data_IF_631041079453
#
_entry.id   IF_631041079453
#
_cell.length_a   1.000
_cell.length_b   1.000
_cell.length_c   1.000
_cell.angle_alpha   90.00
_cell.angle_beta   90.00
_cell.angle_gamma   90.00
#
_symmetry.space_group_name_H-M   'P 1'
#
loop_
_entity.id
_entity.type
_entity.pdbx_description
1 polymer ?
#
# COMPACT_ATOMS: atom_id res chain seq x y z
N UNK A 1 -2.52 -20.63 -5.38
CA UNK A 1 -1.34 -19.67 -5.43
C UNK A 1 -0.88 -18.96 -4.35
N UNK A 2 0.37 -19.34 -3.85
CA UNK A 2 1.36 -18.61 -2.64
C UNK A 2 0.96 -16.70 -2.67
N UNK A 3 1.35 -16.56 -4.08
CA UNK A 3 1.15 -14.98 -4.59
C UNK A 3 0.10 -15.02 -5.63
N UNK A 4 -0.27 -13.63 -5.65
CA UNK A 4 -1.26 -13.32 -7.26
C UNK A 4 -0.59 -11.55 -6.96
N UNK A 5 -0.01 -11.32 -7.84
CA UNK A 5 -0.35 -10.05 -8.31
C UNK A 5 -0.91 -9.10 -9.28
N UNK A 6 -0.47 -7.84 -9.59
CA UNK A 6 -1.41 -7.15 -10.47
C UNK A 6 -1.25 -5.96 -11.05
N UNK A 7 -1.18 -5.70 -12.17
CA UNK A 7 -0.77 -4.33 -12.92
C UNK A 7 -0.79 -3.29 -12.86
N UNK A 8 -1.75 -2.40 -12.28
CA UNK A 8 -2.62 -1.32 -12.05
C UNK A 8 -2.10 -0.68 -11.03
N UNK A 9 -2.10 1.13 -11.29
CA UNK A 9 -1.38 1.70 -10.43
C UNK A 9 0.03 1.90 -10.30
N UNK A 10 1.01 1.22 -10.77
CA UNK A 10 2.41 1.37 -10.70
C UNK A 10 2.85 0.75 -12.28
N UNK A 11 3.25 1.23 -12.86
CA UNK A 11 4.14 0.98 -14.55
C UNK A 11 4.19 -0.47 -14.63
N UNK A 12 3.42 -1.57 -14.83
CA UNK A 12 3.58 -2.83 -14.71
C UNK A 12 4.43 -3.55 -13.21
N UNK A 13 3.36 -3.56 -12.80
CA UNK A 13 3.90 -4.23 -11.51
C UNK A 13 5.01 -3.87 -10.51
N UNK A 14 5.98 -2.82 -11.04
CA UNK A 14 7.04 -2.91 -10.16
C UNK A 14 6.95 -2.35 -8.30
N UNK A 15 5.01 -2.10 -8.31
CA UNK A 15 5.35 -2.24 -6.74
C UNK A 15 5.26 -3.08 -6.09
N UNK A 16 5.03 -4.20 -6.81
CA UNK A 16 5.23 -5.89 -6.14
C UNK A 16 6.88 -6.03 -5.82
N UNK A 17 7.80 -5.05 -6.59
CA UNK A 17 8.71 -5.17 -6.50
C UNK A 17 9.87 -4.34 -5.41
N UNK A 18 8.76 -3.13 -5.07
CA UNK A 18 8.98 -1.92 -4.20
C UNK A 18 8.71 -2.34 -3.47
N UNK A 19 7.48 -2.80 -3.01
CA UNK A 19 6.89 -2.94 -1.61
C UNK A 19 7.81 -3.71 -0.68
N UNK A 20 8.48 -4.73 -0.69
CA UNK A 20 9.06 -5.99 0.19
C UNK A 20 10.46 -4.94 0.05
N UNK A 21 10.99 -3.95 -0.32
CA UNK A 21 12.02 -3.10 0.03
C UNK A 21 11.55 -2.44 1.00
N UNK A 22 10.39 -1.78 1.03
CA UNK A 22 10.12 -1.09 1.62
C UNK A 22 10.19 -1.65 3.63
N UNK A 23 10.02 -2.89 3.53
CA UNK A 23 10.17 -3.32 4.72
C UNK A 23 11.61 -3.58 5.09
N UNK A 24 12.53 -2.90 4.42
CA UNK A 24 13.91 -3.17 4.51
C UNK A 24 14.42 -1.23 4.93
N UNK A 25 13.36 -0.66 4.72
CA UNK A 25 13.89 0.41 5.26
C UNK A 25 14.26 1.56 3.79
N UNK A 26 14.18 1.13 2.75
CA UNK A 26 14.26 1.69 1.49
C UNK A 26 13.04 2.08 0.80
N UNK A 27 12.92 3.66 0.46
CA UNK A 27 12.09 3.91 -0.78
C UNK A 27 12.79 3.92 -2.11
N UNK A 28 12.17 3.75 -2.72
CA UNK A 28 12.20 3.90 -4.44
C UNK A 28 12.20 5.70 -5.25
N UNK A 29 12.92 6.00 -5.55
CA UNK A 29 13.60 7.44 -6.38
C UNK A 29 13.62 6.92 -8.17
N UNK A 30 12.57 6.00 -8.92
CA UNK A 30 13.29 6.47 -10.21
C UNK A 30 13.86 4.73 -10.16
N UNK A 31 15.13 5.27 -10.21
CA UNK A 31 16.46 4.18 -10.49
C UNK A 31 17.24 4.32 -9.11
N UNK A 32 16.78 4.79 -8.29
CA UNK A 32 17.52 4.41 -6.68
C UNK A 32 17.14 3.64 -5.93
N UNK A 33 16.93 3.38 -4.91
CA UNK A 33 16.92 2.95 -3.57
C UNK A 33 17.30 3.72 -2.94
N UNK A 34 16.73 4.45 -1.60
CA UNK A 34 17.14 5.34 -0.60
C UNK A 34 16.45 4.86 1.18
N UNK A 35 17.44 4.24 1.40
CA UNK A 35 17.54 3.81 3.15
C UNK A 35 16.63 5.52 3.42
N UNK A 36 15.37 5.29 4.66
CA UNK A 36 14.77 6.55 5.12
C UNK A 36 16.10 7.93 5.54
N UNK A 37 16.58 7.18 6.38
CA UNK A 37 17.21 8.02 7.18
C UNK A 37 18.87 8.35 6.24
N UNK A 38 18.84 8.46 5.08
CA UNK A 38 20.08 8.52 4.02
C UNK A 38 21.26 7.82 4.08
N UNK A 39 21.08 6.75 5.16
CA UNK A 39 22.63 6.07 4.79
C UNK A 39 22.82 5.27 4.18
N UNK A 40 22.06 4.98 2.95
CA UNK A 40 22.48 3.89 2.06
C UNK A 40 22.21 4.08 0.95
N UNK A 41 22.62 4.36 -0.27
CA UNK A 41 21.27 4.48 -1.40
C UNK A 41 21.98 2.95 -2.90
N UNK A 42 21.10 2.86 -3.09
CA UNK A 42 21.72 1.70 -4.45
C UNK A 42 20.75 2.26 -5.31
N UNK A 43 21.28 1.43 -6.38
CA UNK A 43 20.99 1.60 -7.73
C UNK A 43 20.23 0.73 -8.37
N UNK A 44 18.93 0.37 -8.27
CA UNK A 44 18.02 -0.74 -8.81
C UNK A 44 18.60 -2.11 -9.79
N UNK A 45 19.49 -1.16 -10.81
CA UNK A 45 19.69 -2.38 -12.26
C UNK A 45 21.14 -2.92 -11.03
N UNK A 46 21.61 -2.53 -10.10
CA UNK A 46 22.89 -3.22 -9.72
C UNK A 46 22.44 -4.96 -8.90
N UNK A 47 23.37 -5.67 -9.64
CA UNK A 47 22.78 -7.62 -9.60
C UNK A 47 22.78 -7.62 -7.75
N UNK A 48 23.31 -6.86 -7.21
CA UNK A 48 23.73 -6.99 -5.68
C UNK A 48 22.35 -5.70 -5.06
N UNK A 49 21.50 -5.03 -5.80
CA UNK A 49 20.90 -4.59 -5.15
C UNK A 49 19.87 -5.11 -4.35
N UNK A 50 19.17 -4.94 -3.39
CA UNK A 50 17.67 -4.97 -2.98
C UNK A 50 16.47 -5.49 -4.19
N UNK A 51 16.43 -4.12 -4.84
CA UNK A 51 15.31 -4.71 -5.67
C UNK A 51 15.57 -5.75 -6.90
N UNK A 52 17.13 -6.19 -7.28
CA UNK A 52 17.04 -7.47 -7.59
C UNK A 52 17.06 -8.42 -7.11
N UNK A 53 17.28 -8.19 -5.40
CA UNK A 53 16.84 -9.42 -4.90
C UNK A 53 15.73 -9.80 -5.03
N UNK A 54 14.57 -8.91 -4.09
CA UNK A 54 13.17 -9.20 -4.35
C UNK A 54 13.01 -9.68 -6.17
N UNK A 55 13.28 -9.34 -6.92
CA UNK A 55 12.78 -9.89 -8.62
C UNK A 55 13.38 -10.88 -8.59
N UNK A 56 14.46 -11.67 -8.69
CA UNK A 56 14.51 -12.61 -8.26
C UNK A 56 13.77 -14.16 -7.24
N UNK A 57 13.68 -13.79 -6.31
CA UNK A 57 12.37 -13.89 -4.97
C UNK A 57 11.42 -14.21 -6.05
N UNK A 58 10.88 -13.61 -6.71
CA UNK A 58 9.38 -13.51 -7.81
C UNK A 58 9.55 -14.96 -8.73
N UNK A 59 10.70 -14.15 -9.45
CA UNK A 59 11.42 -15.33 -10.47
C UNK A 59 11.15 -16.54 -9.97
N UNK A 60 11.93 -16.54 -9.08
CA UNK A 60 12.01 -18.31 -8.21
C UNK A 60 10.85 -18.61 -7.72
N UNK A 61 10.06 -17.89 -7.29
CA UNK A 61 8.76 -18.53 -7.13
C UNK A 61 7.58 -18.75 -8.13
N UNK A 62 7.45 -17.90 -9.41
CA UNK A 62 7.03 -18.06 -10.71
C UNK A 62 7.54 -19.45 -10.87
N UNK A 63 8.97 -19.89 -11.10
CA UNK A 63 9.64 -21.10 -11.51
C UNK A 63 9.02 -21.71 -10.69
N UNK A 64 8.69 -21.83 -9.47
CA UNK A 64 8.33 -22.85 -8.44
C UNK A 64 6.32 -23.09 -8.72
N UNK A 65 5.47 -22.28 -9.72
CA UNK A 65 4.26 -22.38 -9.54
C UNK A 65 3.28 -21.69 -8.89
N UNK A 66 4.47 -21.08 -7.59
CA UNK A 66 3.84 -20.39 -6.66
C UNK A 66 2.78 -19.05 -7.05
N UNK A 67 3.01 -18.70 -8.66
CA UNK A 67 2.79 -17.35 -8.69
C UNK A 67 2.07 -17.26 -9.21
N UNK A 68 0.48 -16.56 -9.07
CA UNK A 68 -0.80 -17.07 -10.05
C UNK A 68 -0.23 -16.39 -11.28
N UNK A 69 -0.63 -17.31 -12.72
CA UNK A 69 -0.19 -16.89 -13.71
C UNK A 69 -0.50 -15.65 -14.38
N UNK A 70 -1.80 -15.07 -13.76
CA UNK A 70 -2.40 -14.15 -14.40
C UNK A 70 -1.95 -12.74 -14.09
N UNK A 71 -1.31 -12.60 -13.05
CA UNK A 71 -0.47 -11.73 -12.17
C UNK A 71 -0.02 -10.81 -13.64
N UNK A 72 0.74 -11.02 -14.69
CA UNK A 72 0.63 -10.18 -15.62
C UNK A 72 -0.28 -9.07 -16.39
N UNK A 73 -1.43 -9.77 -16.04
CA UNK A 73 -2.69 -9.20 -17.23
C UNK A 73 -3.65 -9.07 -16.14
N UNK A 74 -3.74 -9.40 -15.46
CA UNK A 74 -5.24 -8.63 -14.61
C UNK A 74 -4.77 -7.52 -13.83
N UNK A 75 -6.09 -7.00 -13.50
CA UNK A 75 -6.00 -5.46 -12.31
C UNK A 75 -6.28 -5.99 -11.35
N UNK A 76 -6.49 -4.73 -10.26
CA UNK A 76 -7.02 -5.10 -8.97
C UNK A 76 -8.62 -5.71 -8.80
N UNK A 77 -9.08 -5.11 -9.68
CA UNK A 77 -10.46 -5.92 -8.79
C UNK A 77 -10.63 -7.73 -8.98
N UNK A 78 -9.69 -8.25 -9.87
CA UNK A 78 -10.00 -9.55 -10.70
C UNK A 78 -9.16 -10.08 -9.21
N UNK A 79 -7.61 -9.51 -9.02
CA UNK A 79 -6.91 -9.96 -7.74
C UNK A 79 -7.69 -10.42 -6.71
N UNK A 80 -8.81 -8.73 -6.63
CA UNK A 80 -9.32 -9.22 -5.23
C UNK A 80 -10.38 -9.99 -5.01
N UNK A 81 -10.98 -9.92 -6.19
CA UNK A 81 -12.24 -11.37 -5.71
C UNK A 81 -11.28 -12.17 -5.80
N UNK A 82 -9.89 -13.13 -6.24
CA UNK A 82 -9.44 -14.05 -6.11
C UNK A 82 -8.74 -13.94 -4.33
N UNK A 83 -8.68 -13.04 -3.88
CA UNK A 83 -8.70 -13.29 -2.11
C UNK A 83 -9.97 -13.47 -1.67
N UNK A 84 -11.12 -12.90 -2.03
CA UNK A 84 -12.33 -12.91 -1.62
C UNK A 84 -12.94 -14.10 -1.61
N UNK A 85 -12.64 -15.53 -2.47
CA UNK A 85 -12.27 -16.84 -2.98
C UNK A 85 -12.06 -17.82 -2.02
N UNK A 86 -10.47 -16.99 -1.58
CA UNK A 86 -9.89 -18.30 -0.55
C UNK A 86 -8.86 -18.50 -1.62
N UNK A 87 -8.24 -18.13 -3.25
CA UNK A 87 -7.48 -18.53 -3.97
C UNK A 87 -6.50 -18.19 -3.58
N UNK A 88 -5.48 -17.50 -3.14
CA UNK A 88 -4.20 -16.54 -2.84
C UNK A 88 -4.37 -16.78 -1.25
N UNK A 89 -2.81 -17.19 -1.06
CA UNK A 89 -2.20 -17.71 0.43
C UNK A 89 -1.80 -16.50 1.09
N UNK A 90 -1.06 -15.68 0.55
CA UNK A 90 0.10 -14.51 0.67
C UNK A 90 -0.33 -13.08 -0.14
N UNK A 91 -0.40 -12.23 1.11
CA UNK A 91 -0.58 -11.03 0.09
C UNK A 91 0.49 -9.85 0.87
N UNK A 92 1.47 -9.08 -0.03
CA UNK A 92 2.82 -8.32 0.53
C UNK A 92 1.91 -7.00 1.00
N UNK A 93 0.55 -6.77 0.78
CA UNK A 93 -0.20 -5.25 0.94
C UNK A 93 -1.24 -6.10 1.95
N UNK A 94 -1.29 -5.34 3.50
CA UNK A 94 -2.68 -5.64 3.92
C UNK A 94 -3.67 -5.35 3.72
N UNK A 95 -3.97 -4.03 3.34
CA UNK A 95 -5.31 -3.43 2.24
C UNK A 95 -5.98 -4.07 1.32
N UNK A 96 -5.27 -5.42 1.09
CA UNK A 96 -5.84 -6.02 -0.09
C UNK A 96 -6.35 -7.17 0.33
N UNK A 97 -5.22 -7.94 0.93
CA UNK A 97 -6.35 -9.42 1.62
C UNK A 97 -7.35 -9.47 2.60
N UNK A 98 -7.02 -8.36 3.63
CA UNK A 98 -7.72 -8.80 4.78
C UNK A 98 -9.25 -8.39 4.26
N UNK A 99 -9.07 -7.18 3.77
CA UNK A 99 -10.72 -6.50 3.64
C UNK A 99 -11.53 -7.35 2.27
N UNK A 100 -11.17 -7.78 1.71
CA UNK A 100 -11.55 -8.88 0.64
C UNK A 100 -12.21 -10.12 1.15
N UNK A 101 -11.46 -10.45 2.20
CA UNK A 101 -11.69 -12.34 2.97
C UNK A 101 -12.24 -12.10 4.54
N UNK A 102 -11.78 -11.27 4.98
CA UNK A 102 -11.82 -10.97 6.48
C UNK A 102 -13.39 -10.88 6.88
N UNK A 103 -14.48 -11.46 6.11
CA UNK A 103 -15.85 -11.13 6.72
C UNK A 103 -16.30 -11.43 7.75
N UNK A 104 -17.23 -10.86 8.85
CA UNK A 104 -18.15 -11.72 9.68
C UNK A 104 -17.70 -13.40 9.82
N UNK A 105 -18.50 -13.60 8.65
CA UNK A 105 -18.46 -15.12 8.74
C UNK A 105 -17.41 -15.87 8.53
N UNK A 106 -16.55 -15.49 7.78
CA UNK A 106 -15.24 -16.64 7.43
C UNK A 106 -14.47 -15.93 8.85
N UNK A 107 -14.01 -14.99 9.27
CA UNK A 107 -13.54 -15.03 10.99
C UNK A 107 -14.48 -15.52 12.06
N UNK A 108 -15.73 -15.52 12.01
CA UNK A 108 -16.77 -16.51 12.89
C UNK A 108 -16.22 -17.83 12.79
N UNK A 109 -15.90 -18.80 11.07
CA UNK A 109 -15.80 -19.94 11.24
C UNK A 109 -14.53 -19.95 11.28
N UNK A 110 -13.30 -19.08 11.85
CA UNK A 110 -11.73 -19.61 11.86
C UNK A 110 -10.82 -19.68 10.73
N UNK A 111 -11.54 -18.91 10.16
CA UNK A 111 -10.68 -18.39 8.55
C UNK A 111 -10.57 -16.79 9.08
N UNK A 112 -9.35 -16.16 8.29
CA UNK A 112 -9.28 -15.03 8.09
C UNK A 112 -7.16 -14.57 7.68
N UNK A 113 -7.42 -13.63 6.86
CA UNK A 113 -6.05 -13.23 6.62
C UNK A 113 -5.80 -12.82 8.11
N UNK A 114 -4.45 -12.95 8.78
CA UNK A 114 -3.57 -12.10 9.52
C UNK A 114 -2.38 -11.30 9.47
N UNK A 115 -2.00 -10.41 10.10
CA UNK A 115 -0.54 -10.10 9.88
C UNK A 115 0.48 -11.38 10.73
N UNK A 116 1.67 -12.21 9.77
CA UNK A 116 2.79 -12.51 10.14
C UNK A 116 3.75 -11.58 10.54
N UNK A 117 3.77 -12.34 12.00
CA UNK A 117 4.61 -10.85 12.79
C UNK A 117 6.28 -11.65 12.01
N UNK A 118 6.96 -10.56 11.83
CA UNK A 118 8.36 -10.93 11.29
C UNK A 118 9.48 -10.69 12.16
N UNK A 119 10.48 -11.57 13.10
CA UNK A 119 11.28 -11.64 13.96
C UNK A 119 12.63 -11.21 13.35
N UNK A 120 12.18 -10.32 12.60
CA UNK A 120 13.75 -9.07 12.30
C UNK A 120 13.29 -7.88 12.45
N UNK A 121 15.00 -6.55 12.84
CA UNK A 121 14.50 -5.55 12.82
C UNK A 121 14.49 -4.87 11.85
N UNK A 122 13.12 -4.78 11.15
CA UNK A 122 12.71 -4.32 9.91
C UNK A 122 11.80 -2.95 10.04
N UNK A 123 12.47 -1.96 9.31
CA UNK A 123 11.76 -0.44 9.46
C UNK A 123 11.15 -0.09 8.25
N UNK A 124 10.13 -0.02 8.42
CA UNK A 124 9.20 0.03 6.91
C UNK A 124 9.31 1.82 6.64
N UNK A 125 9.59 1.94 5.50
CA UNK A 125 9.34 2.97 5.21
C UNK A 125 9.16 2.85 3.65
N UNK A 126 7.83 3.99 3.81
CA UNK A 126 7.24 4.95 2.24
C UNK A 126 6.93 5.84 1.96
N UNK A 127 7.79 6.47 1.14
CA UNK A 127 7.12 8.22 0.84
C UNK A 127 7.99 8.89 2.26
N UNK A 128 9.02 8.37 3.17
CA UNK A 128 9.32 8.81 3.51
C UNK A 128 10.13 10.35 3.60
N UNK A 129 10.58 10.69 2.40
CA UNK A 129 11.43 12.21 2.01
C UNK A 129 10.57 12.95 1.90
N UNK A 130 9.68 12.67 1.75
CA UNK A 130 8.50 13.74 1.29
C UNK A 130 7.45 14.23 2.16
N UNK A 131 7.92 15.62 2.36
CA UNK A 131 7.28 16.47 3.13
C UNK A 131 5.87 17.06 2.62
N UNK A 132 4.94 16.30 2.54
CA UNK A 132 3.39 16.16 2.10
C UNK A 132 3.72 15.39 0.65
N UNK A 133 2.39 15.43 0.01
CA UNK A 133 2.08 14.67 -1.01
C UNK A 133 2.75 15.40 -1.97
N UNK A 134 3.02 14.83 -3.41
CA UNK A 134 3.31 15.03 -4.75
C UNK A 134 2.11 15.61 -5.63
N UNK A 135 0.88 15.09 -5.09
CA UNK A 135 -0.39 14.75 -5.62
C UNK A 135 -1.30 16.01 -5.12
N UNK A 136 -1.61 16.73 -6.02
CA UNK A 136 -2.84 18.26 -5.32
C UNK A 136 -4.15 16.64 -5.17
N UNK A 137 -4.19 16.87 -3.68
CA UNK A 137 -5.00 15.93 -3.19
C UNK A 137 -6.59 16.56 -3.81
N UNK A 138 -6.65 17.76 -3.09
CA UNK A 138 -7.88 18.95 -3.57
C UNK A 138 -7.70 20.39 -4.55
N UNK A 139 -8.32 20.61 -5.67
CA UNK A 139 -8.31 21.37 -6.59
C UNK A 139 -9.78 22.20 -6.37
N UNK A 140 -9.98 23.77 -6.65
CA UNK A 140 -11.48 24.53 -6.97
C UNK A 140 -11.07 24.95 -8.52
N UNK A 141 -12.15 24.45 -8.67
CA UNK A 141 -12.05 24.83 -10.49
C UNK A 141 -12.14 26.06 -10.54
N UNK A 142 -11.83 26.30 -11.60
CA UNK A 142 -11.33 27.64 -11.98
C UNK A 142 -12.91 28.62 -12.30
N UNK A 143 -14.02 27.81 -12.55
CA UNK A 143 -15.17 28.17 -13.15
C UNK A 143 -16.11 28.23 -11.70
N UNK A 144 -15.48 27.85 -10.23
CA UNK A 144 -16.64 27.48 -9.25
C UNK A 144 -17.52 29.24 -8.70
N UNK A 145 -18.46 28.90 -8.81
CA UNK A 145 -19.29 30.27 -8.62
C UNK A 145 -19.01 31.05 -7.33
N UNK A 146 -18.90 30.55 -5.97
CA UNK A 146 -18.04 30.92 -5.01
C UNK A 146 -16.64 30.30 -4.36
N UNK A 147 -15.71 30.61 -5.17
CA UNK A 147 -13.86 30.07 -5.07
C UNK A 147 -13.54 30.01 -3.37
N UNK A 148 -14.31 31.33 -2.49
CA UNK A 148 -14.08 31.41 -1.16
C UNK A 148 -15.15 30.81 -0.37
N UNK A 149 -16.29 29.99 -0.56
CA UNK A 149 -16.44 28.64 0.36
C UNK A 149 -16.08 28.07 0.34
N UNK A 150 -16.03 27.46 -1.02
CA UNK A 150 -15.03 25.91 -1.47
C UNK A 150 -13.57 26.41 -0.60
N UNK A 151 -12.99 27.23 -0.81
CA UNK A 151 -11.65 27.01 0.04
C UNK A 151 -11.53 27.06 2.04
N UNK A 152 -12.88 27.95 1.68
CA UNK A 152 -13.32 27.94 3.36
C UNK A 152 -13.73 25.94 3.67
N UNK A 153 -14.30 25.34 3.04
CA UNK A 153 -15.01 23.93 2.87
C UNK A 153 -13.69 23.07 2.91
N UNK A 154 -12.56 23.19 2.19
CA UNK A 154 -11.65 22.79 1.77
C UNK A 154 -10.70 22.73 3.76
N UNK A 155 -10.79 23.82 3.94
CA UNK A 155 -9.89 24.37 5.29
C UNK A 155 -10.79 23.91 6.55
N UNK A 156 -11.87 23.64 6.74
CA UNK A 156 -12.59 23.12 7.64
C UNK A 156 -12.31 21.37 7.33
N UNK A 157 -12.31 20.70 6.41
CA UNK A 157 -11.64 19.82 6.25
C UNK A 157 -10.62 19.13 6.68
N UNK A 158 -9.25 20.26 6.96
CA UNK A 158 -8.07 19.77 7.33
C UNK A 158 -8.86 20.42 8.95
N UNK A 159 -9.60 20.92 9.69
CA UNK A 159 -9.92 21.16 11.46
C UNK A 159 -10.03 19.88 11.82
N UNK A 160 -9.91 19.75 13.05
CA UNK A 160 -10.40 18.71 13.68
C UNK A 160 -12.08 18.38 13.77
N UNK A 161 -12.71 18.80 13.40
CA UNK A 161 -14.00 18.89 13.57
C UNK A 161 -14.50 18.18 12.14
N UNK A 162 -13.53 18.77 11.08
CA UNK A 162 -13.67 17.89 9.62
C UNK A 162 -13.37 17.09 9.51
N UNK A 163 -11.93 16.46 10.03
CA UNK A 163 -11.22 15.10 9.59
C UNK A 163 -11.90 14.19 10.74
N UNK A 164 -12.76 14.45 11.59
CA UNK A 164 -13.47 13.65 12.48
C UNK A 164 -14.47 13.46 11.54
N UNK A 165 -15.44 14.11 11.00
CA UNK A 165 -16.67 14.54 10.69
C UNK A 165 -16.86 13.32 9.23
N UNK A 166 -15.34 13.28 8.48
CA UNK A 166 -15.14 13.16 7.14
C UNK A 166 -14.35 11.46 7.26
N UNK A 167 -13.93 11.15 8.55
CA UNK A 167 -13.37 9.96 9.09
C UNK A 167 -14.24 9.00 9.61
N UNK A 168 -15.35 9.35 10.79
CA UNK A 168 -15.95 8.56 11.62
C UNK A 168 -16.52 7.27 11.42
N UNK A 169 -17.23 7.29 10.22
CA UNK A 169 -17.26 6.01 9.40
C UNK A 169 -16.31 5.23 8.66
N UNK A 170 -15.13 5.65 8.69
CA UNK A 170 -14.33 5.08 7.56
C UNK A 170 -13.72 3.60 8.36
N UNK A 171 -14.10 3.02 7.27
CA UNK A 171 -13.59 1.12 8.22
C UNK A 171 -11.97 1.04 8.03
N UNK A 172 -11.01 2.06 7.49
CA UNK A 172 -9.67 2.45 7.67
C UNK A 172 -8.80 2.91 8.93
N UNK A 173 -10.08 3.50 9.62
CA UNK A 173 -9.56 3.99 11.04
C UNK A 173 -8.60 5.61 11.08
N UNK A 174 -8.86 6.26 9.93
CA UNK A 174 -7.70 7.46 9.29
C UNK A 174 -7.80 8.38 10.82
N UNK A 175 -8.99 8.66 11.54
CA UNK A 175 -9.41 9.15 12.38
C UNK A 175 -8.34 9.49 13.67
N UNK A 176 -7.97 8.04 14.23
CA UNK A 176 -7.50 7.93 15.10
C UNK A 176 -8.22 8.02 16.49
N UNK A 177 -7.70 7.84 17.66
CA UNK A 177 -8.60 7.53 18.93
C UNK A 177 -8.11 8.66 19.91
N UNK A 178 -9.35 9.40 19.83
CA UNK A 178 -8.82 10.52 21.33
C UNK A 178 -8.54 10.06 22.67
N UNK A 179 -7.31 11.14 22.80
CA UNK A 179 -6.32 10.59 23.94
C UNK A 179 -5.52 9.30 23.75
N UNK A 180 -5.40 8.70 22.65
CA UNK A 180 -4.27 7.94 22.23
C UNK A 180 -3.77 8.33 20.96
N UNK A 181 -4.52 8.91 19.86
CA UNK A 181 -3.48 9.42 18.68
C UNK A 181 -3.47 10.86 18.67
N UNK A 182 -4.36 11.60 19.06
CA UNK A 182 -4.49 12.86 19.22
C UNK A 182 -4.98 13.59 20.04
N UNK A 183 -5.26 14.69 20.87
CA UNK A 183 -5.51 15.26 22.31
C UNK A 183 -5.79 16.94 21.56
#
# INVERSE_FOLDING_TARGET
YAFSLFKDWDNNMMNAIKQPCCFYGYDEYGFVLSKADGSDFQNILDADSLYMRVLRFYNKAFQMGLIDPDSPTQNYSDVSNKFADGQILFSPWPWLAQPAYNTNDNLNSGRGYMFVPIEDELIYSYGSRVAGSFDTAIAIGADAADPVRMANFIDWLYSTEGIMASCADSPQGTAGIEGLTWQ
#
